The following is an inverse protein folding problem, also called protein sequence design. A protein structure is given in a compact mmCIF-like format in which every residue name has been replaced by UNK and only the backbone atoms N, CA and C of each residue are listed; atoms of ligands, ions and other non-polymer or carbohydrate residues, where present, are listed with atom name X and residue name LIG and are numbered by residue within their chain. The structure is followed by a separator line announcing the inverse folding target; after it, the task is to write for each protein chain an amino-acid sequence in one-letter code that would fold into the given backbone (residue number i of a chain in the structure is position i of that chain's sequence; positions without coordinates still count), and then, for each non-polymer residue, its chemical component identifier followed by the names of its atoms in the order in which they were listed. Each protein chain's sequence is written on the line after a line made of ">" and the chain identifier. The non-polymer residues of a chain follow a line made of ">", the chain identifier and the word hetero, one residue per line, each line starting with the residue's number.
data_IF_361344521070
#
_entry.id   IF_361344521070
#
_cell.length_a   1.000
_cell.length_b   1.000
_cell.length_c   1.000
_cell.angle_alpha   90.00
_cell.angle_beta   90.00
_cell.angle_gamma   90.00
#
_symmetry.space_group_name_H-M   'P 1'
#
loop_
_entity.id
_entity.type
_entity.pdbx_description
1 polymer ?
#
# COMPACT_ATOMS: atom_id res chain seq x y z
N UNK A 1 -51.83 -108.27 35.59
CA UNK A 1 -50.47 -107.67 35.58
C UNK A 1 -50.76 -106.99 33.83
N UNK A 2 -51.09 -105.70 33.71
CA UNK A 2 -51.82 -105.52 32.62
C UNK A 2 -50.74 -105.01 31.55
N UNK A 3 -50.38 -106.29 30.50
CA UNK A 3 -49.73 -105.99 29.57
C UNK A 3 -49.92 -104.90 28.73
N UNK A 4 -49.23 -103.77 28.65
CA UNK A 4 -49.46 -102.67 27.57
C UNK A 4 -49.29 -103.38 26.43
N UNK A 5 -50.37 -103.03 25.54
CA UNK A 5 -50.58 -103.44 24.28
C UNK A 5 -49.82 -102.79 23.26
N UNK A 6 -49.02 -103.59 22.40
CA UNK A 6 -48.10 -103.45 21.19
C UNK A 6 -48.17 -102.03 20.55
N UNK A 7 -49.56 -101.50 20.50
CA UNK A 7 -50.03 -100.04 19.65
C UNK A 7 -50.33 -99.32 20.42
N UNK A 8 -50.42 -99.05 21.73
CA UNK A 8 -50.08 -98.14 22.36
C UNK A 8 -48.62 -98.22 22.96
N UNK A 9 -47.98 -98.83 23.46
CA UNK A 9 -46.99 -98.33 23.41
C UNK A 9 -45.84 -97.47 22.26
N UNK A 10 -46.33 -98.15 21.18
CA UNK A 10 -46.00 -97.62 19.32
C UNK A 10 -46.50 -95.94 19.56
N UNK A 11 -47.61 -96.37 19.70
CA UNK A 11 -48.07 -94.59 19.87
C UNK A 11 -47.71 -93.59 20.55
N UNK A 12 -47.17 -93.99 21.73
CA UNK A 12 -46.67 -93.11 23.13
C UNK A 12 -45.10 -92.68 21.87
N UNK A 13 -44.04 -93.55 21.78
CA UNK A 13 -42.85 -93.61 21.34
C UNK A 13 -43.15 -92.44 20.13
N UNK A 14 -44.03 -92.71 18.62
CA UNK A 14 -43.90 -91.98 17.91
C UNK A 14 -44.54 -90.74 19.03
N UNK A 15 -45.22 -90.36 19.62
CA UNK A 15 -45.69 -88.46 20.18
C UNK A 15 -44.66 -88.30 20.88
N UNK A 16 -43.53 -89.17 21.60
CA UNK A 16 -42.54 -88.46 22.25
C UNK A 16 -41.38 -88.13 20.97
N UNK A 17 -41.44 -88.94 20.31
CA UNK A 17 -40.65 -88.46 18.67
C UNK A 17 -41.18 -87.13 18.05
N UNK A 18 -42.27 -87.37 17.46
CA UNK A 18 -42.76 -86.10 17.59
C UNK A 18 -42.79 -84.67 17.98
N UNK A 19 -42.88 -84.50 19.40
CA UNK A 19 -42.94 -83.90 20.46
C UNK A 19 -41.12 -83.20 20.50
N UNK A 20 -40.40 -84.03 20.51
CA UNK A 20 -38.60 -84.23 20.63
C UNK A 20 -38.38 -83.52 18.98
N UNK A 21 -38.93 -83.88 18.13
CA UNK A 21 -38.33 -83.46 16.76
C UNK A 21 -39.28 -81.79 16.67
N UNK A 22 -40.28 -81.63 16.97
CA UNK A 22 -41.01 -80.14 16.73
C UNK A 22 -39.97 -79.33 17.37
N UNK A 23 -39.70 -80.05 19.03
CA UNK A 23 -38.88 -78.74 20.27
C UNK A 23 -37.65 -78.65 19.06
N UNK A 24 -37.29 -79.59 18.94
CA UNK A 24 -35.48 -78.92 18.11
C UNK A 24 -35.78 -78.38 16.58
N UNK A 25 -37.30 -78.14 15.93
CA UNK A 25 -36.96 -77.66 14.80
C UNK A 25 -37.33 -75.72 15.32
N UNK A 26 -38.01 -76.18 16.39
CA UNK A 26 -38.27 -74.76 16.91
C UNK A 26 -36.81 -74.07 17.91
N UNK A 27 -36.52 -74.52 18.71
CA UNK A 27 -34.79 -74.25 18.80
C UNK A 27 -34.53 -73.85 17.15
N UNK A 28 -34.12 -74.41 16.28
CA UNK A 28 -33.43 -74.15 15.09
C UNK A 28 -33.77 -73.09 14.74
N UNK A 29 -34.92 -72.79 14.45
CA UNK A 29 -35.98 -72.05 14.25
C UNK A 29 -35.99 -70.47 15.01
N UNK A 30 -35.29 -70.42 15.83
CA UNK A 30 -35.06 -69.53 16.78
C UNK A 30 -33.82 -68.77 17.01
N UNK A 31 -32.43 -70.08 16.71
CA UNK A 31 -31.32 -69.93 16.66
C UNK A 31 -31.09 -69.58 15.71
N UNK A 32 -31.43 -69.41 14.16
CA UNK A 32 -32.19 -68.93 12.94
C UNK A 32 -31.97 -67.22 13.24
N UNK A 33 -33.39 -67.14 13.43
CA UNK A 33 -34.26 -65.82 13.80
C UNK A 33 -32.60 -65.17 14.55
N UNK A 34 -32.29 -65.42 15.43
CA UNK A 34 -31.47 -64.83 16.60
C UNK A 34 -29.85 -64.26 15.23
N UNK A 35 -28.99 -65.13 15.10
CA UNK A 35 -28.07 -64.95 13.87
C UNK A 35 -28.06 -64.00 12.78
N UNK A 36 -29.45 -64.08 12.41
CA UNK A 36 -30.27 -63.17 11.46
C UNK A 36 -29.95 -61.56 11.99
N UNK A 37 -30.69 -61.57 13.02
CA UNK A 37 -30.52 -60.08 13.38
C UNK A 37 -29.30 -59.82 14.42
N UNK A 38 -28.71 -60.77 15.05
CA UNK A 38 -27.51 -60.15 15.26
C UNK A 38 -26.56 -59.78 14.20
N UNK A 39 -26.68 -60.68 12.67
CA UNK A 39 -25.89 -60.37 11.25
C UNK A 39 -26.52 -58.73 11.17
N UNK A 40 -27.67 -58.49 10.99
CA UNK A 40 -28.24 -57.11 10.53
C UNK A 40 -27.81 -56.25 11.53
N UNK A 41 -27.51 -56.43 12.78
CA UNK A 41 -27.09 -55.72 14.36
C UNK A 41 -25.54 -54.99 13.80
N UNK A 42 -25.04 -56.32 13.17
CA UNK A 42 -23.49 -56.21 13.00
C UNK A 42 -23.12 -54.94 11.78
N UNK A 43 -24.09 -55.43 10.67
CA UNK A 43 -23.24 -54.82 9.35
C UNK A 43 -24.16 -53.25 9.63
N UNK A 44 -25.27 -53.44 10.44
CA UNK A 44 -25.85 -51.52 11.16
C UNK A 44 -24.66 -51.03 10.93
N UNK A 45 -23.87 -51.52 12.02
CA UNK A 45 -23.01 -51.24 13.13
C UNK A 45 -21.06 -50.89 12.24
N UNK A 46 -21.52 -51.71 10.98
CA UNK A 46 -20.36 -51.50 10.16
C UNK A 46 -20.21 -49.92 9.39
N UNK A 47 -21.57 -49.85 9.33
CA UNK A 47 -22.03 -49.23 8.16
C UNK A 47 -22.17 -47.55 8.85
N UNK A 48 -23.11 -47.17 9.87
CA UNK A 48 -22.35 -46.37 11.27
C UNK A 48 -21.24 -45.83 11.15
N UNK A 49 -20.18 -46.51 11.07
CA UNK A 49 -18.66 -46.38 11.53
C UNK A 49 -17.99 -45.89 10.32
N UNK A 50 -18.52 -46.73 8.92
CA UNK A 50 -17.77 -46.01 7.62
C UNK A 50 -18.43 -44.62 7.66
N UNK A 51 -19.76 -44.76 7.92
CA UNK A 51 -20.36 -43.19 7.25
C UNK A 51 -19.79 -41.88 8.59
N UNK A 52 -19.59 -42.51 9.67
CA UNK A 52 -18.74 -41.80 11.06
C UNK A 52 -17.29 -41.26 10.01
N UNK A 53 -16.76 -42.36 9.46
CA UNK A 53 -15.10 -41.89 9.10
C UNK A 53 -15.30 -40.93 7.89
N UNK A 54 -16.53 -41.26 7.03
CA UNK A 54 -16.70 -40.67 6.15
C UNK A 54 -16.59 -39.18 6.60
N UNK A 55 -17.56 -38.76 7.83
CA UNK A 55 -18.04 -37.50 7.89
C UNK A 55 -16.87 -37.01 8.86
N UNK A 56 -16.17 -37.26 9.49
CA UNK A 56 -15.06 -36.97 10.19
C UNK A 56 -14.09 -36.52 8.87
N UNK A 57 -13.70 -37.34 8.01
CA UNK A 57 -12.83 -36.85 6.86
C UNK A 57 -13.48 -35.33 5.95
N UNK A 58 -14.43 -35.71 5.42
CA UNK A 58 -15.13 -34.36 5.08
C UNK A 58 -14.82 -33.23 6.06
N UNK A 59 -15.07 -33.48 7.36
CA UNK A 59 -15.03 -32.20 8.29
C UNK A 59 -13.49 -31.84 8.25
N UNK A 60 -12.71 -32.70 8.10
CA UNK A 60 -11.64 -32.49 8.21
C UNK A 60 -10.81 -31.95 7.19
N UNK A 61 -11.29 -32.12 5.76
CA UNK A 61 -11.36 -31.66 4.75
C UNK A 61 -11.76 -30.31 4.70
N UNK A 62 -13.29 -29.61 4.96
CA UNK A 62 -13.61 -28.68 4.98
C UNK A 62 -12.49 -27.90 6.55
N UNK A 63 -11.56 -28.48 7.43
CA UNK A 63 -11.02 -27.77 8.30
C UNK A 63 -10.00 -27.04 7.61
N UNK A 64 -8.86 -27.73 6.60
CA UNK A 64 -7.97 -27.70 6.35
C UNK A 64 -8.17 -26.80 4.97
N UNK A 65 -9.34 -26.97 4.55
CA UNK A 65 -9.83 -25.71 3.30
C UNK A 65 -9.92 -24.45 3.64
N UNK A 66 -10.40 -24.74 5.19
CA UNK A 66 -11.26 -23.00 5.34
C UNK A 66 -9.63 -22.38 6.05
N UNK A 67 -8.69 -23.01 6.72
CA UNK A 67 -7.56 -22.61 7.25
C UNK A 67 -6.59 -22.24 6.15
N UNK A 68 -7.05 -22.73 4.87
CA UNK A 68 -5.92 -22.40 3.53
C UNK A 68 -6.45 -21.05 3.43
N UNK A 69 -7.99 -20.85 2.98
CA UNK A 69 -8.80 -19.86 2.76
C UNK A 69 -8.39 -18.30 3.44
N UNK A 70 -8.48 -18.64 4.80
CA UNK A 70 -7.71 -17.68 6.11
C UNK A 70 -6.33 -16.92 5.58
N UNK A 71 -5.45 -18.23 5.45
CA UNK A 71 -4.09 -17.81 5.63
C UNK A 71 -3.73 -17.13 4.49
N UNK A 72 -4.57 -17.48 3.02
CA UNK A 72 -4.42 -16.20 1.99
C UNK A 72 -4.85 -15.23 1.93
N UNK A 73 -6.70 -14.85 2.73
CA UNK A 73 -6.90 -13.92 3.24
C UNK A 73 -6.02 -13.42 3.29
N UNK A 74 -5.39 -13.59 4.88
CA UNK A 74 -4.60 -13.02 5.61
C UNK A 74 -3.49 -12.17 4.80
N UNK A 75 -2.89 -13.01 3.88
CA UNK A 75 -1.69 -12.70 3.20
C UNK A 75 -2.06 -11.80 1.89
N UNK A 76 -3.46 -11.45 1.66
CA UNK A 76 -3.92 -10.85 0.58
C UNK A 76 -4.14 -9.23 1.01
N UNK A 77 -4.58 -9.20 2.43
CA UNK A 77 -5.13 -8.40 2.81
C UNK A 77 -3.51 -7.56 3.38
N UNK A 78 -2.24 -8.05 3.94
CA UNK A 78 -1.37 -7.77 4.39
C UNK A 78 -0.45 -6.87 3.12
N UNK A 79 -0.63 -7.69 2.14
CA UNK A 79 -0.14 -7.34 0.64
C UNK A 79 -0.60 -5.67 0.35
N UNK A 80 -2.13 -6.28 0.45
CA UNK A 80 -3.04 -4.76 -0.28
C UNK A 80 -2.43 -3.26 1.38
N UNK A 81 -2.72 -3.70 2.40
CA UNK A 81 -2.10 -2.80 3.19
C UNK A 81 -0.73 -2.32 3.37
N UNK A 82 0.48 -2.96 3.17
CA UNK A 82 1.51 -2.65 2.28
C UNK A 82 1.89 -1.77 0.85
N UNK A 83 0.80 -2.25 0.11
CA UNK A 83 0.43 -1.57 -1.04
C UNK A 83 0.02 0.86 -0.46
N UNK A 84 -1.07 0.10 0.09
CA UNK A 84 -2.11 1.58 0.63
C UNK A 84 -0.82 2.17 1.66
N UNK A 85 0.25 1.55 2.38
CA UNK A 85 1.17 2.28 3.31
C UNK A 85 1.93 2.67 2.14
N UNK A 86 2.69 2.36 1.02
CA UNK A 86 2.88 2.85 0.29
C UNK A 86 2.78 3.85 -0.39
N UNK A 87 1.44 4.09 -1.03
CA UNK A 87 0.83 5.19 -1.81
C UNK A 87 1.13 6.33 -1.00
N UNK A 88 0.39 5.70 0.49
CA UNK A 88 0.70 7.05 1.50
C UNK A 88 1.74 7.79 1.78
N UNK A 89 2.81 7.08 1.66
CA UNK A 89 4.18 7.30 1.96
C UNK A 89 4.78 8.48 0.56
N UNK A 90 4.64 7.85 -1.00
CA UNK A 90 4.68 8.44 -2.09
C UNK A 90 4.13 9.82 -2.25
N UNK A 91 2.55 10.20 -1.68
CA UNK A 91 2.04 11.36 -1.62
C UNK A 91 2.93 12.11 -0.37
N UNK A 92 3.18 11.51 0.75
CA UNK A 92 3.98 12.13 1.48
C UNK A 92 4.75 13.02 1.58
N UNK A 93 6.42 11.49 0.75
CA UNK A 93 7.56 12.54 0.19
C UNK A 93 7.47 13.29 -0.70
N UNK A 94 6.44 13.26 -2.01
CA UNK A 94 6.31 14.05 -2.83
C UNK A 94 5.93 15.67 -2.26
N UNK A 95 4.71 16.11 -1.44
CA UNK A 95 4.55 17.46 -1.14
C UNK A 95 5.86 17.69 0.13
N UNK A 96 6.46 16.61 1.03
CA UNK A 96 7.57 17.23 1.38
C UNK A 96 8.93 17.67 0.99
N UNK A 97 9.35 17.19 -0.26
CA UNK A 97 10.04 17.65 -1.15
C UNK A 97 9.78 18.66 -2.12
N UNK A 98 8.56 19.11 -2.55
CA UNK A 98 7.90 20.39 -3.16
C UNK A 98 7.99 21.03 -1.86
N UNK A 99 7.73 20.82 -0.55
CA UNK A 99 8.13 22.12 0.46
C UNK A 99 9.54 22.25 0.26
N UNK A 100 10.22 21.25 0.61
CA UNK A 100 11.21 22.06 0.35
C UNK A 100 12.06 22.37 -0.75
N UNK A 101 11.98 22.64 -2.13
CA UNK A 101 11.95 23.30 -3.34
C UNK A 101 11.56 24.66 -2.96
N UNK A 102 10.49 24.88 -2.37
CA UNK A 102 9.76 26.11 -2.10
C UNK A 102 10.45 26.71 -1.64
N UNK A 103 10.97 26.00 -0.12
CA UNK A 103 11.85 26.78 0.46
C UNK A 103 13.43 27.36 0.10
N UNK A 104 13.94 26.54 -0.77
CA UNK A 104 15.03 27.06 -1.67
C UNK A 104 14.72 27.77 -2.45
N UNK A 105 13.75 28.32 -3.06
CA UNK A 105 13.78 29.55 -4.04
C UNK A 105 13.18 30.51 -3.04
N UNK A 106 12.85 30.77 -1.85
CA UNK A 106 12.57 31.34 -1.67
C UNK A 106 13.37 32.21 -0.21
N UNK A 107 14.42 31.04 0.23
CA UNK A 107 15.83 31.08 1.11
C UNK A 107 16.78 32.56 0.21
N UNK A 108 16.82 33.52 0.91
CA UNK A 108 17.55 35.02 0.75
C UNK A 108 19.40 34.11 0.43
N UNK A 109 20.05 34.49 -0.64
CA UNK A 109 21.63 34.60 -0.41
C UNK A 109 22.18 35.29 0.84
N UNK A 110 22.68 34.85 1.67
CA UNK A 110 23.41 35.73 3.15
C UNK A 110 24.05 37.01 2.43
N UNK A 111 24.52 37.07 1.24
CA UNK A 111 25.24 38.18 0.41
C UNK A 111 25.01 38.16 -0.65
N UNK A 112 24.66 38.52 -1.32
CA UNK A 112 24.41 38.92 -3.07
C UNK A 112 25.69 39.21 -3.87
N UNK A 113 26.60 39.59 -2.88
CA UNK A 113 27.86 40.37 -2.96
C UNK A 113 28.93 39.55 -3.20
N UNK A 114 28.76 37.95 -2.91
CA UNK A 114 29.74 37.26 -2.89
C UNK A 114 29.25 35.74 -3.47
N UNK A 115 30.04 35.66 -4.78
CA UNK A 115 29.81 34.89 -5.89
C UNK A 115 29.75 33.18 -4.90
N UNK A 116 30.32 33.06 -3.65
CA UNK A 116 30.37 31.73 -3.44
C UNK A 116 29.27 31.88 -2.57
N UNK A 117 28.64 32.93 -2.35
CA UNK A 117 27.16 32.45 -1.50
C UNK A 117 26.09 32.58 -2.36
N UNK A 118 26.22 32.79 -3.65
CA UNK A 118 25.31 32.54 -4.75
C UNK A 118 25.62 31.28 -5.57
N UNK A 119 27.00 30.90 -5.76
CA UNK A 119 26.47 29.29 -5.88
C UNK A 119 26.50 28.35 -5.30
N UNK A 120 26.10 28.32 -3.86
CA UNK A 120 25.80 27.42 -2.69
C UNK A 120 23.97 27.62 -3.02
N UNK A 121 23.83 28.96 -3.16
CA UNK A 121 22.59 28.70 -3.14
C UNK A 121 21.62 27.78 -4.37
N UNK A 122 22.29 28.57 -5.42
CA UNK A 122 22.26 27.77 -6.52
C UNK A 122 22.07 26.12 -6.84
N UNK A 123 23.45 25.77 -5.99
CA UNK A 123 23.14 23.76 -5.40
C UNK A 123 22.45 23.64 -4.84
N UNK A 124 21.97 24.48 -3.94
CA UNK A 124 20.74 24.04 -3.14
C UNK A 124 19.24 23.81 -3.54
N UNK A 125 18.87 24.86 -4.19
CA UNK A 125 17.80 24.61 -5.26
C UNK A 125 17.92 23.88 -6.22
N UNK A 126 19.23 23.46 -6.69
CA UNK A 126 19.20 22.34 -8.05
C UNK A 126 18.91 20.90 -7.20
N UNK A 127 19.75 20.51 -5.78
CA UNK A 127 19.59 19.24 -5.18
C UNK A 127 18.20 19.26 -4.68
N UNK A 128 17.91 20.47 -4.64
CA UNK A 128 15.92 20.38 -3.91
C UNK A 128 15.19 20.00 -4.80
N UNK A 129 15.47 20.27 -6.35
CA UNK A 129 14.71 19.87 -7.71
C UNK A 129 14.91 17.99 -7.63
N UNK A 130 16.24 18.34 -7.62
CA UNK A 130 16.46 16.64 -7.83
C UNK A 130 15.78 15.93 -6.79
N UNK A 131 15.76 16.25 -5.79
CA UNK A 131 14.77 15.43 -4.71
C UNK A 131 13.24 15.52 -4.91
N UNK A 132 12.62 16.47 -5.52
CA UNK A 132 11.67 16.34 -5.51
C UNK A 132 11.52 15.46 -7.12
N UNK A 133 12.61 15.72 -8.11
CA UNK A 133 12.07 14.94 -9.41
C UNK A 133 12.10 13.00 -9.01
N UNK A 134 13.08 12.98 -7.86
CA UNK A 134 13.04 11.19 -7.53
C UNK A 134 11.63 11.22 -6.48
N UNK A 135 10.91 11.98 -6.04
CA UNK A 135 9.92 11.97 -5.40
C UNK A 135 8.66 11.89 -6.32
N UNK A 136 8.88 12.82 -7.05
CA UNK A 136 8.13 12.53 -8.29
C UNK A 136 8.02 11.41 -9.19
N UNK A 137 8.80 10.72 -9.36
CA UNK A 137 8.72 9.19 -9.48
C UNK A 137 8.11 8.06 -8.69
N UNK A 138 8.17 8.18 -7.49
CA UNK A 138 7.73 7.20 -6.54
C UNK A 138 5.97 8.03 -6.80
N UNK A 139 5.96 9.05 -6.52
CA UNK A 139 4.58 9.47 -6.66
C UNK A 139 3.88 8.88 -8.24
N UNK A 140 4.34 8.93 -9.29
CA UNK A 140 3.51 8.26 -10.56
C UNK A 140 3.42 6.66 -10.24
N UNK A 141 4.45 5.66 -9.57
CA UNK A 141 4.87 4.64 -9.46
C UNK A 141 3.01 4.40 -8.93
N UNK A 142 3.11 4.53 -7.38
CA UNK A 142 2.13 4.35 -6.43
C UNK A 142 0.95 4.84 -6.93
N UNK A 143 0.68 6.05 -7.10
CA UNK A 143 -0.94 7.08 -7.53
C UNK A 143 -1.28 6.42 -8.98
N UNK A 144 -2.59 5.83 -9.21
CA UNK A 144 -2.82 5.56 -10.19
C UNK A 144 -3.82 6.99 -10.92
N UNK A 145 -4.18 7.80 -10.03
CA UNK A 145 -4.86 8.90 -10.23
C UNK A 145 -4.43 9.94 -11.65
N UNK A 146 -4.67 10.23 -12.99
CA UNK A 146 -3.73 10.74 -13.95
C UNK A 146 -4.32 12.06 -13.46
N UNK A 147 -5.00 12.45 -13.43
CA UNK A 147 -5.37 14.21 -13.29
C UNK A 147 -4.70 14.82 -11.81
N UNK A 148 -4.70 13.68 -10.88
CA UNK A 148 -3.59 14.58 -9.76
C UNK A 148 -1.81 14.06 -10.17
N UNK A 149 -1.70 13.53 -11.20
CA UNK A 149 -0.11 13.47 -11.39
C UNK A 149 -0.19 14.63 -12.48
N UNK A 150 -1.20 14.59 -13.25
CA UNK A 150 -0.95 16.08 -13.96
C UNK A 150 -1.05 17.21 -13.33
N UNK A 151 -1.65 17.40 -12.17
CA UNK A 151 -1.35 18.69 -11.49
C UNK A 151 0.08 18.80 -10.58
N UNK A 152 0.86 17.28 -10.02
CA UNK A 152 1.61 17.49 -9.33
C UNK A 152 2.79 18.11 -10.74
N UNK A 153 2.31 17.54 -11.99
CA UNK A 153 3.94 17.87 -12.86
C UNK A 153 3.39 19.90 -13.25
N UNK A 154 2.08 20.05 -13.12
CA UNK A 154 1.96 21.34 -13.26
C UNK A 154 2.49 22.32 -12.29
N UNK A 155 2.62 21.65 -10.86
CA UNK A 155 3.05 22.50 -9.69
C UNK A 155 4.61 22.63 -9.91
N UNK A 156 5.26 21.40 -10.35
CA UNK A 156 6.55 21.17 -10.44
C UNK A 156 7.57 22.05 -11.92
N UNK A 157 6.71 22.36 -12.86
CA UNK A 157 7.06 23.20 -14.07
C UNK A 157 6.68 24.60 -13.47
N UNK A 158 5.75 25.08 -12.65
CA UNK A 158 5.52 26.50 -12.07
C UNK A 158 6.84 26.84 -11.13
N UNK A 159 7.31 25.63 -10.44
CA UNK A 159 8.60 25.95 -9.69
C UNK A 159 9.66 25.95 -10.43
N UNK A 160 9.76 24.78 -11.30
CA UNK A 160 10.82 25.26 -12.08
C UNK A 160 11.06 26.50 -12.92
N UNK A 161 10.01 27.15 -13.41
CA UNK A 161 10.18 28.44 -14.21
C UNK A 161 10.50 29.47 -12.87
N UNK A 162 10.19 29.22 -11.34
CA UNK A 162 10.51 30.34 -10.92
C UNK A 162 12.38 30.35 -10.41
N UNK A 163 12.82 28.61 -10.45
CA UNK A 163 14.01 28.43 -10.61
C UNK A 163 14.86 29.02 -11.52
N UNK A 164 14.35 28.85 -12.72
CA UNK A 164 14.94 29.24 -13.79
C UNK A 164 15.33 30.90 -13.66
N UNK A 165 14.00 31.35 -13.23
CA UNK A 165 14.51 33.51 -13.21
C UNK A 165 15.61 33.63 -12.09
N UNK A 166 15.30 32.89 -10.99
CA UNK A 166 16.55 33.28 -9.78
C UNK A 166 17.92 32.76 -10.60
N UNK A 167 18.13 31.79 -11.01
CA UNK A 167 19.24 31.22 -11.56
C UNK A 167 19.88 32.19 -12.23
N UNK A 168 19.15 32.53 -13.76
CA UNK A 168 19.36 33.66 -14.47
C UNK A 168 20.05 34.70 -13.72
N UNK A 169 18.98 35.60 -12.59
CA UNK A 169 19.57 36.71 -12.15
C UNK A 169 20.73 36.38 -11.06
N UNK A 170 20.99 35.42 -10.90
CA UNK A 170 22.25 35.10 -9.89
C UNK A 170 23.73 35.18 -10.91
N UNK A 171 23.47 34.19 -12.27
CA UNK A 171 24.12 34.47 -12.86
C UNK A 171 24.43 36.31 -13.37
N UNK A 172 23.83 36.63 -14.07
CA UNK A 172 23.66 38.27 -13.79
C UNK A 172 24.44 38.90 -12.96
N UNK A 173 23.94 38.86 -11.52
CA UNK A 173 24.45 39.23 -10.63
C UNK A 173 26.11 38.98 -9.94
N UNK A 174 26.55 37.49 -10.33
CA UNK A 174 27.85 37.18 -10.13
C UNK A 174 29.08 38.03 -11.56
N UNK A 175 28.56 38.44 -12.20
CA UNK A 175 28.84 39.08 -13.24
C UNK A 175 29.05 40.37 -12.67
N UNK A 176 28.22 41.13 -12.12
CA UNK A 176 28.14 42.82 -11.49
C UNK A 176 29.30 42.54 -10.67
N UNK A 177 28.93 41.56 -9.44
CA UNK A 177 30.00 41.51 -8.45
C UNK A 177 31.66 41.07 -9.69
N UNK A 178 32.17 40.32 -10.14
CA UNK A 178 33.39 40.50 -11.07
C UNK A 178 33.42 41.61 -11.29
N UNK A 179 32.79 42.79 -12.14
CA UNK A 179 32.74 43.94 -12.69
C UNK A 179 33.11 45.05 -11.63
N UNK A 180 32.25 44.92 -10.66
CA UNK A 180 32.54 45.66 -9.42
C UNK A 180 34.11 45.28 -9.20
N UNK A 181 34.37 44.40 -8.56
CA UNK A 181 36.11 43.99 -8.15
C UNK A 181 37.05 44.53 -9.49
N UNK A 182 36.71 44.24 -10.95
CA UNK A 182 37.67 45.10 -11.86
C UNK A 182 37.42 46.29 -12.03
N UNK A 183 36.78 47.51 -11.57
CA UNK A 183 36.39 48.57 -11.90
C UNK A 183 37.15 49.04 -10.54
N UNK A 184 36.73 48.35 -9.47
CA UNK A 184 37.79 49.21 -8.13
C UNK A 184 39.03 49.28 -8.31
N UNK A 185 39.83 48.27 -9.39
CA UNK A 185 41.03 48.58 -9.72
C UNK A 185 41.71 49.25 -10.81
N UNK A 186 40.31 50.05 -11.76
CA UNK A 186 40.57 50.91 -12.84
C UNK A 186 41.36 51.99 -12.14
N UNK A 187 42.06 52.95 -12.80
CA UNK A 187 42.64 54.43 -12.74
C UNK A 187 41.49 55.05 -13.05
N UNK A 188 40.49 56.37 -12.44
CA UNK A 188 40.33 56.81 -12.57
C UNK A 188 40.42 58.48 -12.60
N UNK A 189 39.88 59.58 -13.47
CA UNK A 189 40.09 60.45 -13.66
C UNK A 189 39.73 61.86 -12.60
N UNK A 190 39.25 61.23 -11.51
CA UNK A 190 38.91 61.56 -10.34
C UNK A 190 37.86 60.88 -9.30
N UNK A 191 37.82 61.06 -8.24
CA UNK A 191 36.64 60.54 -7.38
C UNK A 191 35.78 60.69 -7.36
N UNK A 192 34.93 61.64 -8.09
CA UNK A 192 33.79 61.66 -8.17
C UNK A 192 33.00 60.77 -9.68
N UNK A 193 34.13 60.45 -10.50
CA UNK A 193 33.94 60.05 -11.66
C UNK A 193 34.13 58.28 -11.26
N UNK A 194 34.60 57.98 -10.65
CA UNK A 194 34.77 56.56 -9.71
C UNK A 194 33.37 56.68 -8.98
N UNK A 195 33.20 57.16 -8.09
CA UNK A 195 31.84 57.62 -7.45
C UNK A 195 30.23 57.10 -8.39
N UNK A 196 30.29 57.86 -9.20
CA UNK A 196 29.36 57.54 -10.01
C UNK A 196 29.32 56.53 -11.26
N UNK A 197 30.40 56.09 -11.48
CA UNK A 197 29.96 54.59 -11.98
C UNK A 197 29.92 53.56 -11.33
N UNK A 198 30.32 53.52 -10.21
CA UNK A 198 30.68 52.33 -8.68
C UNK A 198 28.67 52.29 -8.55
N UNK A 199 28.63 53.83 -8.00
CA UNK A 199 27.04 53.91 -8.06
C UNK A 199 25.99 53.40 -8.89
N UNK A 200 26.14 53.25 -10.27
CA UNK A 200 25.26 52.48 -11.45
C UNK A 200 25.51 51.59 -10.93
N UNK A 201 26.96 50.61 -11.26
CA UNK A 201 27.10 49.46 -11.37
C UNK A 201 26.23 48.54 -10.12
N UNK A 202 26.50 49.05 -8.51
CA UNK A 202 25.48 48.87 -7.27
C UNK A 202 24.53 48.68 -7.73
N UNK A 203 23.59 49.82 -8.20
CA UNK A 203 22.21 50.11 -8.62
C UNK A 203 21.76 48.62 -9.44
N UNK A 204 22.52 48.59 -10.69
CA UNK A 204 22.22 48.09 -11.61
C UNK A 204 22.57 45.96 -11.23
N UNK A 205 23.19 45.51 -10.14
CA UNK A 205 23.11 44.55 -9.39
C UNK A 205 22.08 44.54 -8.59
N UNK A 206 21.55 45.38 -7.92
CA UNK A 206 20.37 45.73 -6.47
C UNK A 206 18.95 45.13 -7.47
N UNK A 207 18.30 45.81 -8.88
CA UNK A 207 17.93 46.02 -9.98
C UNK A 207 17.64 44.21 -10.55
N UNK A 208 18.53 43.44 -10.67
CA UNK A 208 18.41 42.39 -11.14
C UNK A 208 17.78 41.51 -10.17
N UNK A 209 18.50 41.88 -9.09
CA UNK A 209 18.13 41.05 -7.83
C UNK A 209 16.97 41.26 -7.16
N UNK A 210 15.91 42.29 -7.17
CA UNK A 210 14.94 42.72 -6.83
C UNK A 210 13.80 42.77 -7.96
N UNK A 211 13.88 42.90 -9.29
CA UNK A 211 13.21 42.72 -10.49
C UNK A 211 12.80 40.82 -10.14
N UNK A 212 13.67 40.21 -10.15
CA UNK A 212 13.93 38.85 -10.31
C UNK A 212 13.02 38.35 -8.82
N UNK A 213 13.26 38.80 -7.71
CA UNK A 213 12.29 38.67 -6.60
C UNK A 213 10.94 38.90 -6.91
N UNK A 214 10.67 40.11 -7.44
CA UNK A 214 9.40 40.29 -8.07
C UNK A 214 8.08 39.63 -9.02
N UNK A 215 8.87 38.93 -9.78
CA UNK A 215 8.42 37.64 -10.67
C UNK A 215 8.45 37.30 -9.78
N UNK A 216 9.75 36.35 -9.09
CA UNK A 216 9.03 34.74 -8.54
C UNK A 216 7.93 34.94 -7.81
N UNK A 217 7.67 35.92 -7.01
CA UNK A 217 6.83 36.31 -5.74
C UNK A 217 5.57 36.46 -6.27
N UNK A 218 5.55 37.06 -7.50
CA UNK A 218 3.96 37.64 -8.21
C UNK A 218 3.87 35.64 -9.01
N UNK A 219 4.60 35.13 -9.67
CA UNK A 219 4.49 33.60 -9.90
C UNK A 219 3.81 32.81 -8.57
N UNK A 220 4.70 33.06 -7.37
CA UNK A 220 3.75 32.41 -6.11
C UNK A 220 2.86 32.00 -5.94
N UNK A 221 1.82 33.74 -6.31
CA UNK A 221 0.72 34.42 -5.92
C UNK A 221 -0.34 32.88 -6.38
N UNK A 222 -0.19 32.39 -7.68
CA UNK A 222 -1.09 31.79 -8.48
C UNK A 222 -0.92 30.36 -7.64
N UNK A 223 0.38 30.21 -7.85
CA UNK A 223 1.02 28.61 -7.62
C UNK A 223 0.68 28.23 -6.57
N UNK A 224 0.50 29.14 -5.12
CA UNK A 224 -0.12 28.81 -3.45
C UNK A 224 -1.38 28.29 -4.15
N UNK A 225 -2.52 28.76 -4.75
CA UNK A 225 -3.81 28.39 -5.00
C UNK A 225 -3.92 27.12 -5.53
N UNK A 226 -3.40 26.57 -6.44
CA UNK A 226 -2.93 25.37 -7.32
C UNK A 226 -2.55 24.29 -6.35
N UNK A 227 -1.43 24.86 -5.40
CA UNK A 227 -1.10 23.86 -4.45
C UNK A 227 -1.49 23.45 -3.46
N UNK A 228 -2.86 24.49 -2.89
CA UNK A 228 -3.77 24.17 -2.28
C UNK A 228 -4.37 23.26 -2.66
N UNK A 229 -4.96 23.39 -3.52
CA UNK A 229 -6.66 22.37 -4.52
C UNK A 229 -5.62 20.81 -4.63
N UNK A 230 -3.91 20.77 -4.94
CA UNK A 230 -3.68 19.07 -5.00
C UNK A 230 -3.55 18.85 -3.42
N UNK A 231 -2.91 19.36 -2.55
CA UNK A 231 -3.02 18.84 -1.57
C UNK A 231 -4.38 18.77 -0.35
N UNK A 232 -5.52 19.30 -0.94
CA UNK A 232 -6.81 19.24 -0.30
C UNK A 232 -7.12 17.36 -1.18
N UNK A 233 -6.72 17.26 -2.82
CA UNK A 233 -7.05 16.00 -3.27
C UNK A 233 -6.23 15.28 -2.75
N UNK A 234 -4.85 15.70 -2.06
CA UNK A 234 -3.83 14.18 -1.89
C UNK A 234 -4.60 13.82 -0.46
N UNK A 235 -5.04 14.59 0.49
CA UNK A 235 -5.55 14.61 1.81
C UNK A 235 -6.71 14.10 1.56
N UNK A 236 -7.85 14.17 0.65
CA UNK A 236 -8.81 13.44 0.78
C UNK A 236 -8.46 11.71 0.42
N UNK A 237 -7.64 11.83 -0.44
CA UNK A 237 -6.73 10.54 -0.74
C UNK A 237 -6.42 9.65 0.32
N UNK A 238 -5.67 10.07 0.91
CA UNK A 238 -5.32 9.68 2.11
C UNK A 238 -6.28 9.21 3.07
N UNK A 239 -7.07 10.07 3.52
CA UNK A 239 -8.04 9.72 4.38
C UNK A 239 -9.58 9.02 3.66
N UNK A 240 -9.62 9.17 2.58
CA UNK A 240 -10.59 8.00 1.70
C UNK A 240 -9.77 6.46 2.32
N UNK A 241 -8.29 5.84 2.30
CA UNK A 241 -7.89 4.90 2.11
C UNK A 241 -8.05 4.33 4.33
N UNK A 242 -8.56 5.59 4.99
CA UNK A 242 -9.20 4.98 6.68
C UNK A 242 -10.33 4.61 6.43
N UNK A 243 -11.77 4.81 5.26
CA UNK A 243 -12.77 4.61 5.36
C UNK A 243 -13.21 3.09 4.57
N UNK A 244 -13.29 1.95 5.06
CA UNK A 244 -13.53 0.63 4.36
C UNK A 244 -14.72 1.04 3.48
N UNK A 245 -14.96 1.25 2.20
CA UNK A 245 -16.42 0.91 1.94
C UNK A 245 -16.81 -0.66 2.33
N UNK A 246 -18.14 -0.62 2.30
CA UNK A 246 -18.96 -1.13 3.67
C UNK A 246 -19.69 -2.16 2.43
#
# INVERSE_FOLDING_TARGET
>A
MDWIDTNSLISICTFAIGLTQFLFWRYIAKQKSYETEKGKNLATKEDIGEITKEIESVKNTFTIETEKLKAKLTLFTNVQYGIISEERNAIIEFVKSLYNLESSIFKTPTKITDNKAIEREMENMDNAHYALKCAQALFNLYIEDDELKIEAINLIKDTVNQINILQKAYGEIMIKNIEIELRKKEVYENTTAKRDIMKKVFQERQEIYTNAREKTTNLYSSYIKDRAIFENKCRTRIYKLLEPEH
#
